data_IF_832576565909
#
_entry.id   IF_832576565909
#
_cell.length_a   1.000
_cell.length_b   1.000
_cell.length_c   1.000
_cell.angle_alpha   90.00
_cell.angle_beta   90.00
_cell.angle_gamma   90.00
#
_symmetry.space_group_name_H-M   'P 1'
#
loop_
_entity.id
_entity.type
_entity.pdbx_description
1 polymer ?
#
# COMPACT_ATOMS: atom_id res chain seq x y z
N UNK A 1 9.83 15.82 44.29
CA UNK A 1 11.43 15.84 44.32
C UNK A 1 11.42 14.97 42.69
N UNK A 2 11.75 15.72 41.48
CA UNK A 2 12.11 14.99 40.23
C UNK A 2 13.11 13.87 39.97
N UNK A 3 13.34 13.19 39.37
CA UNK A 3 15.17 12.42 39.38
C UNK A 3 15.60 13.73 38.68
N UNK A 4 16.78 13.02 38.57
CA UNK A 4 18.12 14.48 37.91
C UNK A 4 17.81 14.11 36.66
N UNK A 5 17.58 13.28 36.09
CA UNK A 5 17.16 12.82 34.47
C UNK A 5 15.19 12.89 34.21
N UNK A 6 14.94 13.49 34.64
CA UNK A 6 13.42 13.85 34.47
C UNK A 6 13.16 15.38 34.16
N UNK A 7 14.52 16.08 34.45
CA UNK A 7 14.47 17.76 34.16
C UNK A 7 14.25 18.55 33.09
N UNK A 8 14.86 17.33 31.86
CA UNK A 8 15.45 17.85 30.29
C UNK A 8 15.38 16.45 29.49
N UNK A 9 15.08 16.73 28.58
CA UNK A 9 15.16 15.66 26.87
C UNK A 9 14.14 14.68 27.17
N UNK A 10 14.26 13.44 26.35
CA UNK A 10 12.64 12.87 26.20
C UNK A 10 12.61 12.05 27.85
N UNK A 11 12.83 11.54 28.64
CA UNK A 11 12.56 11.36 30.06
C UNK A 11 11.55 12.36 30.51
N UNK A 12 11.54 13.58 30.52
CA UNK A 12 11.14 14.91 30.56
C UNK A 12 9.82 15.37 30.06
N UNK A 13 9.40 14.59 28.84
CA UNK A 13 8.78 15.19 27.62
C UNK A 13 7.20 14.11 28.24
N UNK A 14 6.12 14.63 27.90
CA UNK A 14 4.90 13.77 28.63
C UNK A 14 4.33 12.83 27.92
N UNK A 15 4.85 12.48 26.28
CA UNK A 15 4.72 11.80 25.78
C UNK A 15 5.26 10.41 25.65
N UNK A 16 6.39 10.54 26.43
CA UNK A 16 7.48 9.53 26.77
C UNK A 16 6.74 8.29 27.66
N UNK A 17 7.11 7.18 27.21
CA UNK A 17 6.36 5.96 27.64
C UNK A 17 7.73 5.24 27.53
N UNK A 18 8.07 4.24 28.97
CA UNK A 18 9.03 3.11 29.37
C UNK A 18 8.56 1.94 28.22
N UNK A 19 9.88 1.45 27.83
CA UNK A 19 9.89 0.59 26.94
C UNK A 19 9.52 -0.92 27.27
N UNK A 20 9.68 -0.60 29.27
CA UNK A 20 9.41 -2.18 29.72
C UNK A 20 7.74 -2.43 29.98
N UNK A 21 6.79 -3.26 29.05
CA UNK A 21 5.71 -3.79 29.19
C UNK A 21 5.36 -4.65 30.64
N UNK A 22 4.52 -4.42 31.24
CA UNK A 22 4.00 -5.05 32.16
C UNK A 22 3.92 -6.76 31.47
N UNK A 23 3.90 -7.65 32.92
CA UNK A 23 3.47 -8.72 31.51
C UNK A 23 2.09 -9.61 31.83
N UNK A 24 1.12 -8.03 32.87
CA UNK A 24 -0.24 -8.46 32.53
C UNK A 24 -1.00 -7.46 31.89
N UNK A 25 -0.10 -6.78 30.96
CA UNK A 25 -0.92 -6.03 29.91
C UNK A 25 -0.40 -6.49 28.32
N UNK A 26 1.21 -6.71 28.51
CA UNK A 26 1.61 -7.75 27.06
C UNK A 26 1.84 -8.67 26.96
N UNK A 27 0.97 -9.51 26.23
CA UNK A 27 0.70 -10.59 25.63
C UNK A 27 0.26 -11.85 26.99
N UNK A 28 -0.91 -11.35 27.25
CA UNK A 28 -1.68 -11.46 29.02
C UNK A 28 -2.18 -13.10 28.94
N UNK A 29 -2.03 -13.21 27.18
CA UNK A 29 -3.21 -14.71 26.63
C UNK A 29 -1.24 -15.41 25.94
N UNK A 30 -0.97 -16.55 25.95
CA UNK A 30 -0.09 -17.48 25.20
C UNK A 30 -0.77 -17.72 24.03
N UNK A 31 0.25 -17.36 22.67
CA UNK A 31 -0.63 -17.55 21.61
C UNK A 31 -0.87 -18.84 20.95
N UNK A 32 -0.49 -19.70 21.70
CA UNK A 32 -0.99 -21.10 21.46
C UNK A 32 -2.04 -21.91 22.48
N UNK A 33 -2.83 -20.32 23.20
CA UNK A 33 -4.06 -20.52 24.01
C UNK A 33 -4.56 -18.79 24.12
N UNK A 34 -5.17 -18.82 22.76
CA UNK A 34 -5.86 -17.82 22.67
C UNK A 34 -7.74 -17.90 23.21
N UNK A 35 -8.36 -17.26 23.80
CA UNK A 35 -9.27 -17.19 24.56
C UNK A 35 -10.37 -17.42 23.09
N UNK A 36 -10.60 -17.18 21.85
CA UNK A 36 -11.49 -17.05 20.58
C UNK A 36 -10.42 -18.29 20.14
N UNK A 37 -11.84 -18.83 18.94
CA UNK A 37 -11.25 -19.95 18.70
C UNK A 37 -11.67 -18.99 17.16
N UNK A 38 -10.58 -18.87 16.08
CA UNK A 38 -10.31 -17.84 15.10
C UNK A 38 -10.85 -19.17 13.55
N UNK A 39 -11.81 -18.76 13.04
CA UNK A 39 -12.33 -19.48 11.79
C UNK A 39 -12.01 -18.43 10.72
N UNK A 40 -10.82 -18.63 9.82
CA UNK A 40 -10.22 -17.86 8.83
C UNK A 40 -11.33 -18.19 7.60
N UNK A 41 -12.11 -17.14 6.87
CA UNK A 41 -12.44 -17.23 5.74
C UNK A 41 -11.21 -17.44 4.76
N UNK A 42 -11.69 -19.05 3.42
CA UNK A 42 -10.75 -19.16 2.61
C UNK A 42 -10.98 -18.32 1.45
N UNK A 43 -13.00 -18.46 1.03
CA UNK A 43 -13.28 -18.51 0.01
C UNK A 43 -14.72 -17.57 0.12
N UNK A 44 -14.54 -16.17 -0.84
CA UNK A 44 -15.85 -15.73 -0.71
C UNK A 44 -17.47 -16.58 -0.96
N UNK A 45 -18.35 -16.03 -0.54
CA UNK A 45 -19.49 -16.71 -0.30
C UNK A 45 -19.90 -17.13 -1.56
N UNK A 46 -20.14 -16.24 -2.16
CA UNK A 46 -20.70 -16.29 -3.91
C UNK A 46 -20.15 -17.27 -4.46
N UNK A 47 -19.14 -18.34 -4.39
CA UNK A 47 -18.02 -18.88 -4.69
C UNK A 47 -17.79 -20.05 -4.09
N UNK A 48 -18.46 -20.33 -2.72
CA UNK A 48 -18.79 -21.24 -1.79
C UNK A 48 -19.36 -22.40 -2.76
N UNK A 49 -20.71 -22.53 -3.32
CA UNK A 49 -21.87 -23.24 -3.89
C UNK A 49 -21.23 -23.09 -5.75
N UNK A 50 -21.17 -21.76 -6.47
CA UNK A 50 -20.98 -21.69 -7.62
C UNK A 50 -19.58 -21.71 -8.09
N UNK A 51 -18.76 -23.05 -8.24
CA UNK A 51 -17.82 -23.27 -8.26
C UNK A 51 -17.30 -23.51 -9.43
N UNK A 52 -17.99 -22.64 -10.75
CA UNK A 52 -17.37 -22.27 -12.37
C UNK A 52 -16.03 -21.82 -11.93
N UNK A 53 -15.06 -22.81 -12.19
CA UNK A 53 -13.63 -21.98 -12.65
C UNK A 53 -13.24 -21.52 -13.55
N UNK A 54 -13.89 -21.45 -15.16
CA UNK A 54 -13.52 -21.04 -15.89
C UNK A 54 -13.72 -19.31 -16.06
N UNK A 55 -14.80 -19.08 -15.14
CA UNK A 55 -14.97 -17.26 -15.54
C UNK A 55 -14.26 -16.88 -14.07
N UNK A 56 -13.60 -17.61 -13.68
CA UNK A 56 -12.96 -17.23 -12.31
C UNK A 56 -11.77 -17.01 -12.54
N UNK A 57 -11.18 -18.07 -13.53
CA UNK A 57 -9.32 -17.90 -14.04
C UNK A 57 -8.90 -17.30 -14.64
N UNK A 58 -8.79 -16.20 -13.95
CA UNK A 58 -7.96 -14.78 -14.63
C UNK A 58 -6.84 -14.94 -15.32
N UNK A 59 -6.06 -15.59 -14.96
CA UNK A 59 -4.85 -16.64 -15.42
C UNK A 59 -4.91 -16.68 -16.96
N UNK A 60 -5.75 -17.45 -17.27
CA UNK A 60 -6.14 -17.97 -18.60
C UNK A 60 -6.64 -16.80 -19.83
N UNK A 61 -7.74 -16.16 -18.53
CA UNK A 61 -8.46 -15.13 -19.17
C UNK A 61 -8.03 -13.46 -20.08
N UNK A 62 -6.74 -14.12 -20.62
CA UNK A 62 -5.97 -12.88 -21.15
C UNK A 62 -6.04 -13.01 -22.50
N UNK A 63 -6.16 -11.29 -23.43
CA UNK A 63 -6.64 -11.52 -24.44
C UNK A 63 -5.31 -12.30 -25.22
N UNK A 64 -5.40 -12.36 -26.51
CA UNK A 64 -4.42 -13.91 -27.06
C UNK A 64 -3.07 -12.54 -27.94
N UNK A 65 -2.17 -12.92 -27.92
CA UNK A 65 -0.88 -12.23 -28.82
C UNK A 65 -1.10 -11.93 -29.88
N UNK A 66 -1.30 -10.53 -29.98
CA UNK A 66 -1.42 -9.97 -31.46
C UNK A 66 -0.29 -9.34 -32.28
N UNK A 67 0.44 -9.89 -33.11
CA UNK A 67 1.59 -9.47 -33.99
C UNK A 67 1.02 -8.92 -35.24
N UNK A 68 2.02 -7.74 -35.70
CA UNK A 68 1.44 -7.45 -36.62
C UNK A 68 3.07 -6.79 -37.57
N UNK A 69 3.04 -7.29 -38.94
CA UNK A 69 4.72 -7.20 -39.37
C UNK A 69 3.80 -5.42 -39.85
N UNK A 70 5.07 -4.24 -39.66
CA UNK A 70 4.72 -2.77 -40.02
C UNK A 70 6.02 -3.03 -40.93
N UNK A 71 6.04 -2.82 -42.60
CA UNK A 71 6.74 -2.10 -43.17
C UNK A 71 6.98 -1.05 -43.37
N UNK A 72 8.35 -0.63 -44.57
CA UNK A 72 8.87 0.66 -44.64
C UNK A 72 7.44 1.49 -45.69
N UNK A 73 6.75 1.52 -45.97
CA UNK A 73 5.50 1.91 -46.87
C UNK A 73 4.52 2.35 -45.53
N UNK A 74 4.17 1.45 -44.36
CA UNK A 74 3.30 1.84 -43.31
C UNK A 74 3.82 2.84 -42.23
N UNK A 75 5.06 2.59 -42.37
CA UNK A 75 5.84 3.51 -41.16
C UNK A 75 5.90 5.40 -42.17
N UNK A 76 5.71 4.98 -43.50
CA UNK A 76 5.97 6.38 -44.07
C UNK A 76 4.63 7.37 -44.09
N UNK A 77 3.31 6.44 -44.21
CA UNK A 77 2.44 6.68 -44.06
C UNK A 77 1.95 7.25 -42.58
N UNK A 78 2.29 6.15 -41.33
CA UNK A 78 1.87 6.90 -40.25
C UNK A 78 3.19 8.25 -39.74
N UNK A 79 4.08 8.53 -40.14
CA UNK A 79 4.65 9.41 -39.99
C UNK A 79 4.07 10.50 -40.77
N UNK A 80 3.79 10.68 -41.81
CA UNK A 80 3.14 11.36 -42.62
C UNK A 80 2.03 12.24 -42.27
N UNK A 81 1.31 11.28 -41.32
CA UNK A 81 0.25 11.51 -40.87
C UNK A 81 -0.43 12.23 -39.46
N UNK A 82 1.15 12.04 -38.73
CA UNK A 82 1.32 12.33 -37.14
C UNK A 82 1.76 13.48 -37.15
N UNK A 83 0.83 14.27 -36.29
CA UNK A 83 1.15 15.78 -35.82
C UNK A 83 1.07 15.67 -34.05
N UNK A 84 1.81 16.65 -33.73
CA UNK A 84 2.16 16.39 -31.73
C UNK A 84 1.36 17.71 -31.58
N UNK A 85 0.34 17.23 -30.50
CA UNK A 85 -0.11 18.50 -29.80
C UNK A 85 0.65 18.47 -28.70
N UNK A 86 0.61 19.14 -27.32
CA UNK A 86 0.69 19.38 -26.16
C UNK A 86 0.39 17.99 -25.03
N UNK A 87 -0.36 17.24 -25.40
CA UNK A 87 -0.91 16.21 -24.54
C UNK A 87 0.11 15.12 -25.18
N UNK A 88 0.14 14.57 -26.54
CA UNK A 88 1.10 13.71 -27.04
C UNK A 88 2.28 13.06 -26.09
N UNK A 89 3.01 14.25 -25.46
CA UNK A 89 4.13 14.05 -24.96
C UNK A 89 3.98 12.95 -23.49
N UNK A 90 4.57 12.40 -23.19
CA UNK A 90 4.42 11.35 -22.04
C UNK A 90 4.31 12.60 -21.09
N UNK A 91 3.90 12.16 -19.97
CA UNK A 91 3.44 13.24 -18.52
C UNK A 91 4.69 12.82 -18.07
N UNK A 92 5.08 14.32 -17.65
CA UNK A 92 6.36 13.84 -16.46
C UNK A 92 5.67 13.73 -14.86
N UNK A 93 6.53 12.71 -13.98
CA UNK A 93 6.83 13.04 -12.90
C UNK A 93 6.97 13.62 -11.85
N UNK A 94 6.99 14.94 -12.01
CA UNK A 94 7.22 15.97 -11.57
C UNK A 94 6.64 15.77 -9.91
N UNK A 95 7.42 15.72 -9.06
CA UNK A 95 8.13 16.05 -7.49
C UNK A 95 7.33 16.90 -6.89
N UNK A 96 6.76 16.88 -5.89
CA UNK A 96 6.90 18.62 -5.09
C UNK A 96 8.01 18.87 -4.30
N UNK A 97 8.34 20.15 -4.23
CA UNK A 97 9.09 20.72 -3.28
C UNK A 97 8.24 20.03 -2.01
N UNK A 98 8.71 19.01 -1.11
CA UNK A 98 8.25 18.98 0.34
C UNK A 98 9.39 19.97 1.61
N UNK A 99 8.41 20.99 2.18
CA UNK A 99 8.80 21.57 3.65
C UNK A 99 8.39 20.07 4.73
N UNK A 100 9.37 19.93 5.30
CA UNK A 100 9.44 18.66 6.38
C UNK A 100 8.80 19.27 7.52
N UNK A 101 7.54 19.26 8.35
CA UNK A 101 7.31 19.58 9.86
C UNK A 101 6.81 18.59 10.13
N UNK A 102 7.30 18.57 11.98
CA UNK A 102 7.93 17.51 12.44
C UNK A 102 5.80 17.10 13.06
N UNK A 103 5.13 17.85 13.15
CA UNK A 103 3.76 17.99 13.62
C UNK A 103 2.67 18.00 12.92
N UNK A 104 2.88 19.03 11.64
CA UNK A 104 2.33 19.23 10.42
C UNK A 104 0.81 18.20 10.23
N UNK A 105 0.63 16.97 10.22
CA UNK A 105 -0.45 16.03 9.52
C UNK A 105 -0.93 15.38 11.14
N UNK A 106 -2.13 15.72 11.80
CA UNK A 106 -2.62 15.35 12.76
C UNK A 106 -2.09 15.32 14.10
N UNK A 107 -1.65 16.66 14.10
CA UNK A 107 -0.08 16.89 15.15
C UNK A 107 0.35 16.12 15.76
N UNK A 108 1.31 15.46 15.11
CA UNK A 108 2.20 14.88 15.53
C UNK A 108 1.26 13.34 15.51
N UNK A 109 0.41 13.03 15.36
CA UNK A 109 -0.29 11.61 15.93
C UNK A 109 -1.51 11.05 14.16
N UNK A 110 -1.16 9.99 14.20
CA UNK A 110 -2.04 9.06 13.16
C UNK A 110 -2.52 8.63 13.84
N UNK A 111 -4.43 8.39 13.52
CA UNK A 111 -5.61 7.93 14.34
C UNK A 111 -5.88 6.77 13.73
#
# INVERSE_FOLDING_TARGET
MKKPWEITGPCSDPEYRSAVPMATEYRRFCPATAPAKACIPTSEPETVFDIKYYTRDRRRSRPPVRRTVIRKADVERIMAAKTFGPDDFPKVYLTERVEEDYDARGGGYQK
#
